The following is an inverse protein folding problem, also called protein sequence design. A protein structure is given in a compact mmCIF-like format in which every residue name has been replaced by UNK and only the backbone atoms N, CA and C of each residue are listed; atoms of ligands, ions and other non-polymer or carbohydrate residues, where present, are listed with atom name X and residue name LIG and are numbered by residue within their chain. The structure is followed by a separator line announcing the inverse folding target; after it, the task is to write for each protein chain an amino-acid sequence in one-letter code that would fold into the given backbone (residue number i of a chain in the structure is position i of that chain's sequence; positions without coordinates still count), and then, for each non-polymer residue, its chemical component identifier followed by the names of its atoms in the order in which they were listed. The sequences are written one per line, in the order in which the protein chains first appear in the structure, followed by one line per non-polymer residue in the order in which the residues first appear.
data_IF_596748044600
#
_entry.id   IF_596748044600
#
_cell.length_a   1.000
_cell.length_b   1.000
_cell.length_c   1.000
_cell.angle_alpha   90.00
_cell.angle_beta   90.00
_cell.angle_gamma   90.00
#
_symmetry.space_group_name_H-M   'P 1'
#
loop_
_entity.id
_entity.type
_entity.pdbx_description
1 polymer ?
#
# COMPACT_ATOMS: atom_id res chain seq x y z
N UNK A 1 -36.59 -8.28 -40.24
CA UNK A 1 -37.81 -8.99 -39.31
C UNK A 1 -37.51 -10.19 -38.78
N UNK A 2 -36.66 -10.39 -37.55
CA UNK A 2 -37.82 -11.91 -36.44
C UNK A 2 -37.60 -10.76 -35.21
N UNK A 3 -39.07 -11.54 -35.03
CA UNK A 3 -39.10 -11.12 -33.56
C UNK A 3 -39.26 -12.26 -32.50
N UNK A 4 -38.91 -11.73 -31.29
CA UNK A 4 -39.29 -12.32 -29.28
C UNK A 4 -38.13 -14.16 -29.61
N UNK A 5 -37.89 -14.23 -28.66
CA UNK A 5 -39.04 -13.96 -27.23
C UNK A 5 -37.91 -13.59 -25.74
N UNK A 6 -38.05 -12.73 -24.95
CA UNK A 6 -39.01 -13.21 -23.86
C UNK A 6 -38.02 -14.23 -23.06
N UNK A 7 -37.41 -13.87 -21.87
CA UNK A 7 -36.38 -13.90 -20.96
C UNK A 7 -36.55 -13.49 -19.12
N UNK A 8 -37.33 -14.11 -18.56
CA UNK A 8 -37.59 -13.38 -17.55
C UNK A 8 -36.89 -14.20 -16.19
N UNK A 9 -36.47 -13.12 -15.44
CA UNK A 9 -36.18 -12.70 -14.29
C UNK A 9 -35.28 -14.04 -13.46
N UNK A 10 -33.73 -13.48 -12.73
CA UNK A 10 -34.49 -13.33 -11.22
C UNK A 10 -34.34 -12.33 -10.36
N UNK A 11 -35.83 -12.24 -9.65
CA UNK A 11 -35.77 -10.90 -8.20
C UNK A 11 -35.14 -11.51 -7.11
N UNK A 12 -34.24 -10.08 -7.26
CA UNK A 12 -33.74 -9.86 -5.60
C UNK A 12 -34.62 -9.96 -4.18
N UNK A 13 -33.91 -11.05 -3.77
CA UNK A 13 -34.79 -11.48 -1.85
C UNK A 13 -34.39 -10.34 -1.44
N UNK A 14 -34.85 -9.77 -0.03
CA UNK A 14 -34.18 -8.96 0.70
C UNK A 14 -33.73 -9.41 1.59
N UNK A 15 -32.32 -9.42 1.82
CA UNK A 15 -31.68 -10.24 3.03
C UNK A 15 -31.71 -9.65 4.52
N UNK A 16 -32.33 -9.77 5.31
CA UNK A 16 -32.62 -9.42 6.79
C UNK A 16 -31.01 -9.08 7.43
N UNK A 17 -30.66 -7.86 7.81
CA UNK A 17 -29.81 -7.26 8.20
C UNK A 17 -29.86 -8.43 9.82
N UNK A 18 -29.10 -8.77 10.34
CA UNK A 18 -28.53 -9.64 12.18
C UNK A 18 -27.60 -8.19 12.53
N UNK A 19 -27.87 -7.86 13.64
CA UNK A 19 -27.13 -7.17 14.45
C UNK A 19 -25.93 -7.92 14.94
N UNK A 20 -24.90 -7.38 16.00
CA UNK A 20 -23.84 -7.29 16.96
C UNK A 20 -22.38 -7.27 16.78
N UNK A 21 -22.28 -6.31 17.17
CA UNK A 21 -20.94 -6.23 17.73
C UNK A 21 -20.47 -4.96 18.72
N UNK A 22 -20.10 -5.10 19.68
CA UNK A 22 -20.21 -4.27 21.20
C UNK A 22 -19.01 -4.00 20.99
N UNK A 23 -18.35 -2.34 21.35
CA UNK A 23 -17.06 -2.05 20.85
C UNK A 23 -16.10 -2.57 22.09
N UNK A 24 -15.31 -3.26 21.97
CA UNK A 24 -13.88 -3.74 22.68
C UNK A 24 -13.63 -2.37 22.94
N UNK A 25 -13.13 -1.64 24.82
CA UNK A 25 -12.54 -0.73 24.55
C UNK A 25 -10.93 -1.02 24.32
N UNK A 26 -10.58 -0.05 23.73
CA UNK A 26 -9.13 -0.48 23.60
C UNK A 26 -8.42 0.04 24.74
N UNK A 27 -7.13 -0.89 25.40
CA UNK A 27 -6.05 -0.76 26.35
C UNK A 27 -4.72 -0.26 25.34
N UNK A 28 -4.48 1.20 26.05
CA UNK A 28 -3.58 1.88 25.82
C UNK A 28 -1.80 1.85 25.89
N UNK A 29 -1.48 1.21 25.09
CA UNK A 29 -0.12 1.08 24.75
C UNK A 29 1.06 2.21 26.01
N UNK A 30 1.07 1.92 26.98
CA UNK A 30 2.18 3.37 27.74
C UNK A 30 3.35 3.00 27.00
N UNK A 31 3.73 4.08 26.51
CA UNK A 31 5.21 4.76 26.45
C UNK A 31 5.95 4.64 28.04
N UNK A 32 6.96 3.88 28.02
CA UNK A 32 7.61 3.92 29.35
C UNK A 32 9.26 4.38 28.65
N UNK A 33 9.41 5.55 28.84
CA UNK A 33 10.72 6.37 28.64
C UNK A 33 11.68 6.02 29.36
N UNK A 34 13.02 5.79 28.68
CA UNK A 34 14.16 5.68 28.65
C UNK A 34 14.68 5.65 30.13
N UNK A 35 15.56 4.75 30.88
CA UNK A 35 16.73 4.94 31.41
C UNK A 35 17.81 4.38 31.62
N UNK A 36 18.50 5.40 30.31
CA UNK A 36 20.09 4.83 30.05
C UNK A 36 20.77 5.04 31.63
N UNK A 37 21.00 3.45 31.75
CA UNK A 37 22.21 3.05 32.60
C UNK A 37 23.36 2.79 32.37
N UNK A 38 24.60 3.81 32.58
CA UNK A 38 26.08 3.08 32.21
C UNK A 38 26.72 2.50 33.29
N UNK A 39 27.11 0.96 32.56
CA UNK A 39 27.65 0.94 33.87
C UNK A 39 28.99 0.26 33.24
N UNK A 40 30.07 1.12 33.40
CA UNK A 40 31.59 0.66 33.52
C UNK A 40 31.77 -0.52 33.87
N UNK A 41 32.76 -1.26 32.92
CA UNK A 41 33.78 -2.10 33.22
C UNK A 41 34.53 -1.94 34.56
N UNK A 42 34.08 -3.25 34.89
CA UNK A 42 35.35 -3.62 36.30
C UNK A 42 35.73 -5.11 36.02
N UNK A 43 36.91 -5.47 34.92
CA UNK A 43 36.85 -7.12 35.30
C UNK A 43 37.80 -7.27 36.19
N UNK A 44 38.00 -8.37 36.77
CA UNK A 44 39.16 -8.77 37.76
C UNK A 44 38.30 -10.35 38.10
N UNK A 45 39.43 -11.17 37.38
CA UNK A 45 38.92 -12.61 37.78
C UNK A 45 39.45 -12.97 39.08
N UNK A 46 38.98 -13.69 39.97
CA UNK A 46 39.74 -14.72 40.58
C UNK A 46 38.48 -15.78 40.89
N UNK A 47 39.33 -17.19 41.29
CA UNK A 47 38.82 -19.12 40.95
C UNK A 47 38.17 -19.18 42.81
N UNK A 48 37.01 -19.97 41.90
CA UNK A 48 37.15 -21.28 43.10
C UNK A 48 35.89 -20.86 43.86
N UNK A 49 34.49 -22.01 43.50
CA UNK A 49 33.51 -22.30 44.58
C UNK A 49 32.07 -22.80 43.78
N UNK A 50 32.64 -24.24 43.72
CA UNK A 50 31.45 -25.32 43.34
C UNK A 50 30.14 -24.91 44.04
N UNK A 51 29.10 -24.32 43.61
CA UNK A 51 27.73 -24.48 44.40
C UNK A 51 26.91 -25.25 42.96
N UNK A 52 26.33 -25.93 42.86
CA UNK A 52 25.62 -26.72 42.28
C UNK A 52 24.19 -26.05 42.11
N UNK A 53 23.60 -25.06 41.23
CA UNK A 53 22.68 -24.41 40.59
C UNK A 53 22.90 -24.10 39.06
N UNK A 54 22.26 -25.56 38.76
CA UNK A 54 22.49 -25.00 36.86
C UNK A 54 21.42 -23.63 36.61
N UNK A 55 22.78 -22.88 35.93
CA UNK A 55 22.11 -21.69 35.37
C UNK A 55 21.73 -22.44 34.08
N UNK A 56 21.11 -22.65 33.63
CA UNK A 56 20.28 -22.91 31.84
C UNK A 56 20.96 -21.15 31.81
N UNK A 57 21.98 -21.19 31.14
CA UNK A 57 22.18 -20.61 29.65
C UNK A 57 21.15 -21.63 29.25
N UNK A 58 20.11 -20.50 28.93
CA UNK A 58 19.36 -20.97 27.80
C UNK A 58 19.94 -20.43 26.12
N UNK A 59 20.68 -21.63 26.32
CA UNK A 59 21.59 -21.58 24.99
C UNK A 59 20.92 -20.80 23.85
N UNK A 60 20.49 -19.72 23.28
CA UNK A 60 20.61 -18.92 21.84
C UNK A 60 20.48 -20.55 20.61
N UNK A 61 19.39 -21.32 20.49
CA UNK A 61 19.32 -21.80 19.33
C UNK A 61 17.91 -21.39 18.81
N UNK A 62 17.76 -20.16 18.48
CA UNK A 62 16.58 -20.13 17.21
C UNK A 62 17.13 -20.34 16.35
N UNK A 63 16.99 -21.73 15.97
CA UNK A 63 17.33 -22.63 14.98
C UNK A 63 16.37 -22.02 13.55
N UNK A 64 17.35 -21.15 12.56
CA UNK A 64 16.19 -20.69 11.84
C UNK A 64 16.35 -21.53 10.48
N UNK A 65 15.19 -22.39 10.67
CA UNK A 65 14.41 -22.93 9.66
C UNK A 65 13.21 -22.18 9.28
N UNK A 66 13.27 -20.79 8.71
CA UNK A 66 12.77 -20.21 7.98
C UNK A 66 11.40 -20.92 7.14
N UNK A 67 10.29 -21.15 8.10
CA UNK A 67 8.94 -22.00 7.18
C UNK A 67 8.50 -21.15 5.86
N UNK A 68 8.32 -21.80 4.74
CA UNK A 68 7.38 -20.67 3.58
C UNK A 68 6.33 -19.99 4.43
N UNK A 69 5.89 -20.80 5.26
CA UNK A 69 4.64 -19.68 5.95
C UNK A 69 5.24 -19.03 6.46
N UNK A 70 6.75 -18.92 7.17
CA UNK A 70 6.85 -17.47 7.36
C UNK A 70 7.58 -16.71 6.70
N UNK A 71 7.87 -16.58 5.61
CA UNK A 71 8.20 -16.24 4.45
C UNK A 71 6.84 -15.48 3.49
N UNK A 72 6.25 -16.23 3.26
CA UNK A 72 4.78 -15.48 2.78
C UNK A 72 4.25 -14.59 4.02
N UNK A 73 4.22 -14.59 5.30
CA UNK A 73 3.60 -13.44 5.90
C UNK A 73 4.48 -12.73 6.00
N UNK A 74 5.96 -12.50 5.94
CA UNK A 74 6.88 -11.43 5.99
C UNK A 74 6.90 -10.79 4.63
N UNK A 75 6.53 -11.34 3.66
CA UNK A 75 6.54 -10.70 2.35
C UNK A 75 5.18 -10.05 2.12
N UNK A 76 4.14 -10.29 2.86
CA UNK A 76 2.63 -10.05 2.74
C UNK A 76 2.59 -8.62 3.30
N UNK A 77 3.43 -8.69 4.86
CA UNK A 77 3.65 -7.23 5.22
C UNK A 77 4.57 -6.56 4.55
N UNK A 78 5.42 -6.82 4.06
CA UNK A 78 6.53 -5.88 2.88
C UNK A 78 5.39 -5.56 2.06
N UNK A 79 4.72 -6.36 0.94
CA UNK A 79 4.00 -5.75 -0.31
C UNK A 79 2.81 -4.38 0.23
N UNK A 80 2.14 -5.22 1.40
CA UNK A 80 1.26 -3.99 2.45
C UNK A 80 2.12 -2.47 2.60
N UNK A 81 3.00 -2.66 2.99
CA UNK A 81 3.95 -1.43 3.13
C UNK A 81 4.64 -0.73 1.54
N UNK A 82 4.12 -0.94 0.89
CA UNK A 82 4.40 -0.93 -0.89
C UNK A 82 5.79 -0.94 -1.18
N UNK A 83 6.45 -2.27 -0.43
CA UNK A 83 7.73 -2.77 -1.05
C UNK A 83 7.60 -3.58 -2.19
N UNK A 84 7.28 -3.14 -3.12
CA UNK A 84 7.07 -4.00 -4.78
C UNK A 84 7.88 -5.07 -4.62
N UNK A 85 9.08 -5.03 -4.27
CA UNK A 85 10.01 -6.05 -4.24
C UNK A 85 9.65 -7.49 -3.61
N UNK A 86 9.01 -7.01 -2.44
CA UNK A 86 8.44 -7.64 -1.20
C UNK A 86 7.04 -8.28 -1.94
N UNK A 87 6.04 -7.65 -2.57
CA UNK A 87 5.25 -8.00 -3.88
C UNK A 87 5.52 -9.37 -4.35
N UNK A 88 6.66 -8.51 -5.47
CA UNK A 88 7.33 -9.84 -5.97
C UNK A 88 7.87 -10.98 -5.80
N UNK A 89 8.24 -11.23 -4.55
CA UNK A 89 8.74 -12.15 -3.46
C UNK A 89 7.48 -13.21 -3.25
N UNK A 90 6.60 -12.27 -2.54
CA UNK A 90 4.98 -12.85 -2.07
C UNK A 90 4.77 -13.84 -3.01
N UNK A 91 4.63 -13.44 -4.62
CA UNK A 91 3.94 -14.50 -5.46
C UNK A 91 4.76 -16.12 -5.19
N UNK A 92 6.12 -16.03 -5.06
CA UNK A 92 6.83 -17.39 -4.71
C UNK A 92 6.28 -17.93 -3.46
N UNK A 93 5.97 -17.51 -2.61
CA UNK A 93 5.65 -18.57 -0.94
C UNK A 93 4.54 -17.94 -0.83
N UNK A 94 3.48 -17.04 -1.41
CA UNK A 94 2.25 -17.31 -1.02
C UNK A 94 1.23 -18.70 -1.82
N UNK A 95 0.06 -18.98 -1.22
CA UNK A 95 -0.59 -20.39 -1.55
C UNK A 95 -1.36 -19.92 -2.93
N UNK A 96 -1.86 -20.74 -3.55
CA UNK A 96 -2.96 -20.56 -4.38
C UNK A 96 -4.01 -20.20 -4.04
N UNK A 97 -4.95 -18.91 -4.65
CA UNK A 97 -6.40 -18.43 -4.41
C UNK A 97 -6.65 -18.08 -2.93
N UNK A 98 -5.33 -17.68 -2.24
CA UNK A 98 -4.91 -16.95 -0.79
C UNK A 98 -5.47 -15.33 -1.28
N UNK A 99 -5.68 -14.50 -0.53
CA UNK A 99 -5.53 -13.41 -0.51
C UNK A 99 -4.35 -12.79 -0.48
N UNK A 100 -3.41 -13.63 0.02
CA UNK A 100 -2.19 -12.56 0.13
C UNK A 100 -1.59 -13.20 -1.70
N UNK A 101 -1.85 -14.12 -2.32
CA UNK A 101 -1.61 -14.00 -3.95
C UNK A 101 -2.29 -13.37 -4.36
N UNK A 102 -3.85 -12.84 -4.29
CA UNK A 102 -4.22 -11.81 -5.11
C UNK A 102 -3.43 -10.06 -4.57
N UNK A 103 -3.17 -10.01 -3.09
CA UNK A 103 -1.91 -9.07 -2.93
C UNK A 103 -0.85 -9.04 -3.85
N UNK A 104 -0.09 -9.73 -4.08
CA UNK A 104 0.66 -10.06 -4.67
C UNK A 104 0.79 -9.89 -6.47
N UNK A 105 -0.09 -10.66 -7.12
CA UNK A 105 -0.42 -10.18 -8.09
C UNK A 105 -1.07 -8.61 -8.86
N UNK A 106 -2.19 -8.12 -7.84
CA UNK A 106 -2.48 -6.71 -8.19
C UNK A 106 -1.46 -5.74 -7.44
N UNK A 107 0.03 -6.50 -6.92
CA UNK A 107 1.02 -5.33 -6.71
C UNK A 107 0.48 -4.50 -5.50
N UNK A 108 0.10 -4.81 -4.54
CA UNK A 108 -0.64 -4.11 -3.50
C UNK A 108 -1.71 -3.23 -4.29
N UNK A 109 -2.62 -3.45 -4.88
CA UNK A 109 -4.18 -3.11 -5.62
C UNK A 109 -3.35 -1.91 -6.83
N UNK A 110 -1.86 -1.95 -7.37
CA UNK A 110 -1.26 -0.80 -8.06
C UNK A 110 -1.63 -1.22 -9.51
N UNK A 111 -1.44 -2.32 -9.63
CA UNK A 111 -1.97 -3.06 -11.43
C UNK A 111 -1.97 -3.88 -11.42
N UNK A 112 -1.51 -4.84 -12.24
CA UNK A 112 -1.43 -6.01 -12.99
C UNK A 112 0.07 -6.46 -12.92
N UNK A 113 0.54 -7.48 -12.99
CA UNK A 113 1.98 -7.96 -13.49
C UNK A 113 2.14 -8.47 -15.16
N UNK A 114 0.62 -8.61 -15.26
CA UNK A 114 0.63 -9.02 -17.02
C UNK A 114 0.67 -7.63 -17.98
N UNK A 115 0.73 -6.66 -17.86
CA UNK A 115 1.00 -5.57 -17.89
C UNK A 115 2.11 -4.87 -17.90
N UNK A 116 3.29 -5.22 -16.80
CA UNK A 116 4.10 -4.39 -16.23
C UNK A 116 5.43 -6.20 -15.88
N UNK A 117 5.33 -7.32 -16.28
CA UNK A 117 5.77 -7.88 -15.77
C UNK A 117 6.76 -8.20 -14.68
N UNK A 118 6.90 -7.28 -13.69
CA UNK A 118 6.77 -7.43 -12.24
C UNK A 118 6.39 -6.35 -11.52
N UNK A 119 6.27 -6.21 -10.17
CA UNK A 119 5.60 -5.35 -9.51
C UNK A 119 6.54 -4.25 -9.09
N UNK A 120 8.20 -4.53 -8.97
CA UNK A 120 9.69 -3.71 -8.94
C UNK A 120 9.41 -3.13 -10.32
N UNK A 121 9.26 -3.35 -11.53
CA UNK A 121 9.02 -2.29 -12.77
C UNK A 121 8.16 -1.97 -13.02
N UNK A 122 7.00 -1.84 -12.12
CA UNK A 122 6.17 -1.15 -12.02
C UNK A 122 5.90 -0.22 -11.42
N UNK A 123 6.77 -0.29 -10.34
CA UNK A 123 6.66 0.96 -9.44
C UNK A 123 8.27 1.72 -10.44
N UNK A 124 8.88 1.19 -11.20
CA UNK A 124 9.58 2.23 -11.41
C UNK A 124 9.25 3.20 -13.01
N UNK A 125 7.79 2.40 -13.24
CA UNK A 125 7.90 3.35 -14.42
C UNK A 125 6.63 4.15 -14.04
N UNK A 126 5.87 4.07 -13.06
CA UNK A 126 4.81 4.74 -12.37
C UNK A 126 5.87 5.95 -11.92
N UNK A 127 6.89 6.17 -10.93
CA UNK A 127 7.75 6.88 -10.59
C UNK A 127 8.29 7.58 -11.68
N UNK A 128 8.47 7.15 -13.15
CA UNK A 128 8.83 7.91 -14.09
C UNK A 128 7.75 8.82 -14.57
N UNK A 129 6.70 9.10 -14.02
CA UNK A 129 5.50 9.65 -14.28
C UNK A 129 4.76 10.58 -12.82
N UNK A 130 5.75 10.89 -12.25
CA UNK A 130 4.81 11.36 -11.41
C UNK A 130 5.02 13.35 -10.65
N UNK A 131 6.40 13.98 -11.73
CA UNK A 131 6.42 15.24 -11.85
C UNK A 131 6.76 15.92 -12.95
N UNK A 132 6.27 16.84 -13.37
CA UNK A 132 6.77 17.71 -14.72
C UNK A 132 8.04 17.42 -15.28
N UNK A 133 8.32 17.12 -16.37
CA UNK A 133 9.54 17.00 -16.84
C UNK A 133 10.02 15.60 -17.13
N UNK A 134 9.07 14.69 -15.97
CA UNK A 134 9.32 13.38 -16.35
C UNK A 134 8.38 12.50 -17.24
N UNK A 135 7.51 12.73 -17.84
CA UNK A 135 6.64 12.31 -18.91
C UNK A 135 5.80 14.03 -19.91
N UNK A 136 6.28 13.49 -21.29
CA UNK A 136 6.00 14.51 -22.16
C UNK A 136 4.61 14.96 -22.53
N UNK A 137 3.80 13.60 -22.13
CA UNK A 137 1.79 13.92 -22.44
C UNK A 137 1.59 14.55 -21.35
N UNK A 138 1.94 13.80 -20.18
CA UNK A 138 1.11 14.76 -19.07
C UNK A 138 2.02 15.92 -18.60
N UNK A 139 2.85 15.93 -19.41
CA UNK A 139 3.50 17.97 -19.32
C UNK A 139 2.93 18.61 -20.35
N UNK A 140 2.44 18.16 -21.58
CA UNK A 140 1.31 19.00 -22.27
C UNK A 140 0.28 19.26 -21.70
N UNK A 141 -0.63 18.10 -20.80
CA UNK A 141 -1.70 18.64 -20.15
C UNK A 141 -1.21 19.36 -18.78
N UNK A 142 -0.60 19.14 -18.45
CA UNK A 142 0.10 20.27 -17.04
C UNK A 142 -0.19 21.52 -17.60
N UNK A 143 0.70 21.76 -18.76
CA UNK A 143 0.62 23.07 -19.29
C UNK A 143 -0.44 23.96 -19.83
N UNK A 144 -1.09 23.11 -20.30
CA UNK A 144 -2.67 23.51 -20.69
C UNK A 144 -3.50 23.60 -19.63
N UNK A 145 -3.07 22.55 -18.78
CA UNK A 145 -4.19 22.81 -17.64
C UNK A 145 -3.79 24.10 -17.02
N UNK A 146 -3.01 24.48 -17.03
CA UNK A 146 -1.75 25.81 -16.04
C UNK A 146 -2.30 27.23 -16.85
N UNK A 147 -3.09 26.94 -17.99
CA UNK A 147 -3.50 27.96 -19.14
C UNK A 147 -4.55 28.25 -18.31
N UNK A 148 -5.66 27.34 -17.69
CA UNK A 148 -7.17 27.40 -17.34
C UNK A 148 -8.27 26.46 -18.32
N UNK A 149 -7.52 25.74 -18.88
CA UNK A 149 -8.14 24.87 -19.32
C UNK A 149 -8.52 23.63 -18.59
N UNK A 150 -10.02 24.01 -17.96
CA UNK A 150 -10.57 22.52 -16.85
C UNK A 150 -10.63 21.28 -17.12
N UNK A 151 -10.69 20.98 -19.17
CA UNK A 151 -10.77 19.68 -18.96
C UNK A 151 -9.49 19.20 -19.33
N UNK A 152 -8.51 19.56 -19.99
CA UNK A 152 -7.25 19.20 -19.82
C UNK A 152 -6.85 18.90 -18.13
N UNK A 153 -7.42 20.14 -17.44
CA UNK A 153 -6.63 19.00 -15.89
C UNK A 153 -7.44 18.27 -15.55
N UNK A 154 -8.82 18.14 -15.69
CA UNK A 154 -9.83 16.79 -15.58
C UNK A 154 -8.85 15.37 -16.49
N UNK A 155 -7.97 15.86 -17.45
CA UNK A 155 -7.53 14.78 -18.14
C UNK A 155 -6.38 14.15 -17.63
N UNK A 156 -5.88 15.42 -16.67
CA UNK A 156 -4.07 15.24 -16.34
C UNK A 156 -4.59 14.44 -15.08
N UNK A 157 -5.62 14.90 -14.44
CA UNK A 157 -6.16 13.77 -13.16
C UNK A 157 -5.81 12.44 -13.19
N UNK A 158 -7.02 12.39 -14.16
CA UNK A 158 -7.43 10.62 -14.76
C UNK A 158 -5.85 10.12 -15.71
N UNK A 159 -5.34 10.83 -16.02
CA UNK A 159 -4.06 9.78 -16.98
C UNK A 159 -3.02 10.09 -15.88
N UNK A 160 -2.41 10.91 -15.16
CA UNK A 160 -1.35 10.49 -13.81
C UNK A 160 -1.71 9.64 -12.98
N UNK A 161 -0.51 9.27 -12.56
CA UNK A 161 -0.23 7.87 -11.73
C UNK A 161 -0.78 7.80 -10.61
N UNK A 162 -1.68 6.98 -10.73
CA UNK A 162 -2.68 7.08 -8.88
C UNK A 162 -1.89 6.90 -8.28
N UNK A 163 -1.84 7.62 -6.67
CA UNK A 163 -1.22 7.53 -5.73
C UNK A 163 -0.81 6.17 -5.22
N UNK A 164 0.33 5.74 -5.80
CA UNK A 164 1.07 4.99 -5.08
C UNK A 164 1.91 5.78 -3.78
N UNK A 165 2.49 5.06 -2.94
CA UNK A 165 3.13 6.03 -1.49
C UNK A 165 3.74 7.22 -2.15
N UNK A 166 4.05 7.52 -3.02
CA UNK A 166 4.76 8.85 -3.56
C UNK A 166 3.64 10.01 -4.09
N UNK A 167 3.54 10.84 -3.63
CA UNK A 167 2.49 11.95 -4.38
C UNK A 167 2.86 12.31 -5.82
N UNK A 168 1.64 12.52 -6.66
CA UNK A 168 1.83 12.78 -7.84
C UNK A 168 1.78 14.58 -8.11
N UNK A 169 3.23 15.46 -8.30
CA UNK A 169 2.92 16.57 -9.07
C UNK A 169 1.84 17.14 -10.04
N UNK A 170 1.58 16.23 -10.51
CA UNK A 170 0.49 16.10 -11.76
C UNK A 170 -0.77 16.08 -11.04
N UNK A 171 -0.97 15.04 -10.80
CA UNK A 171 -2.32 14.94 -9.47
C UNK A 171 -3.22 15.91 -8.63
N UNK A 172 -1.54 16.47 -8.15
CA UNK A 172 -2.15 17.11 -7.02
C UNK A 172 -2.45 18.91 -7.85
N UNK A 173 -1.71 18.90 -9.29
CA UNK A 173 -1.45 20.29 -9.58
C UNK A 173 -2.86 20.32 -10.11
N UNK A 174 -3.76 19.01 -11.18
CA UNK A 174 -4.46 19.02 -11.55
C UNK A 174 -5.90 18.71 -10.86
N UNK A 175 -5.53 18.77 -9.30
CA UNK A 175 -7.09 18.45 -8.49
C UNK A 175 -7.13 20.18 -7.91
N UNK A 176 -6.34 20.63 -7.55
CA UNK A 176 -6.18 22.28 -7.18
C UNK A 176 -7.05 23.15 -8.87
N UNK A 177 -7.50 22.65 -10.23
CA UNK A 177 -8.03 22.42 -11.34
C UNK A 177 -6.82 24.25 -12.12
N UNK A 178 -5.61 23.27 -11.90
CA UNK A 178 -4.30 24.30 -12.12
C UNK A 178 -4.08 25.43 -10.98
N UNK A 179 -4.24 25.53 -10.01
CA UNK A 179 -4.24 25.92 -8.56
C UNK A 179 -4.91 27.62 -8.22
N UNK A 180 -6.54 26.50 -9.23
CA UNK A 180 -7.60 27.84 -9.26
C UNK A 180 -8.54 27.92 -7.70
N UNK A 181 -8.16 26.23 -7.51
CA UNK A 181 -8.96 26.24 -6.15
C UNK A 181 -8.21 25.38 -4.78
N UNK A 182 -8.57 25.66 -3.58
CA UNK A 182 -7.96 24.79 -2.68
C UNK A 182 -8.62 23.19 -3.56
N UNK A 183 -8.09 22.27 -3.03
CA UNK A 183 -7.91 21.12 -3.23
C UNK A 183 -9.81 20.91 -3.01
N UNK A 184 -10.02 20.17 -4.21
CA UNK A 184 -11.32 20.21 -4.40
C UNK A 184 -11.90 18.68 -3.96
N UNK A 185 -12.67 18.59 -3.46
CA UNK A 185 -12.99 17.45 -2.22
C UNK A 185 -13.53 15.55 -3.55
N UNK A 186 -13.58 16.24 -4.43
CA UNK A 186 -13.85 15.19 -5.44
C UNK A 186 -12.91 15.34 -6.91
N UNK A 187 -10.90 15.64 -6.96
CA UNK A 187 -10.30 15.40 -7.87
C UNK A 187 -11.08 14.87 -9.07
N UNK A 188 -10.43 16.22 -10.08
CA UNK A 188 -10.66 16.09 -11.54
C UNK A 188 -12.83 15.78 -12.22
N UNK A 189 -12.67 17.24 -11.51
CA UNK A 189 -14.08 17.59 -11.55
C UNK A 189 -14.10 19.08 -12.05
N UNK A 190 -12.84 19.53 -12.57
CA UNK A 190 -12.71 20.92 -12.89
C UNK A 190 -14.01 21.68 -13.69
N UNK A 191 -14.53 20.78 -14.79
CA UNK A 191 -15.32 21.05 -15.41
C UNK A 191 -16.99 21.37 -14.88
N UNK A 192 -17.12 20.41 -14.25
CA UNK A 192 -18.13 20.15 -13.36
C UNK A 192 -18.24 21.38 -12.35
N UNK A 193 -17.31 21.42 -11.58
CA UNK A 193 -17.35 22.28 -10.49
C UNK A 193 -17.24 24.05 -10.95
N UNK A 194 -16.86 24.46 -12.45
CA UNK A 194 -16.77 25.81 -12.88
C UNK A 194 -17.92 26.37 -13.12
N UNK A 195 -19.57 25.02 -13.40
CA UNK A 195 -20.49 25.45 -13.65
C UNK A 195 -21.43 25.57 -12.37
N UNK A 196 -20.80 25.19 -11.26
CA UNK A 196 -21.73 25.63 -10.16
C UNK A 196 -21.84 26.64 -9.17
#
# INVERSE_FOLDING_TARGET
MFRNDGGQQPTATPGTAQAGATPTAGRARSHRRGLAAAALALGALLLAGCASGTATAESSETSSTTSTEDLATTYAARCADDDMAGCDMLTYYAEEGTADMELAETCNGKGDRETSGDCATLAQDLAKSLKYGDDTELDALYDTCGTGDLAACDQLYFAAPIPIALDSEYRDFAATCGGTQSENEFGGMCVENAAA
#
